data_IF_737941383183
#
_entry.id   IF_737941383183
#
_cell.length_a   1.000
_cell.length_b   1.000
_cell.length_c   1.000
_cell.angle_alpha   90.00
_cell.angle_beta   90.00
_cell.angle_gamma   90.00
#
_symmetry.space_group_name_H-M   'P 1'
#
loop_
_entity.id
_entity.type
_entity.pdbx_description
1 polymer ?
#
# COMPACT_ATOMS: atom_id res chain seq x y z
N UNK A 1 23.08 -4.45 10.32
CA UNK A 1 23.27 -2.94 9.72
C UNK A 1 21.80 -1.98 9.81
N UNK A 2 21.47 -1.18 10.98
CA UNK A 2 20.05 -0.19 11.21
C UNK A 2 19.83 0.00 10.25
N UNK A 3 18.76 -0.37 9.61
CA UNK A 3 18.04 0.79 8.24
C UNK A 3 17.55 1.74 9.07
N UNK A 4 17.98 2.91 9.03
CA UNK A 4 17.67 4.53 9.23
C UNK A 4 16.75 5.26 8.56
N UNK A 5 15.47 5.23 9.16
CA UNK A 5 14.34 5.93 8.10
C UNK A 5 14.44 7.48 9.12
N UNK A 6 14.52 8.55 8.12
CA UNK A 6 14.07 10.16 8.49
C UNK A 6 13.22 10.27 9.18
N UNK A 7 13.03 11.09 10.22
CA UNK A 7 12.07 11.00 10.97
C UNK A 7 11.11 11.97 9.96
N UNK A 8 11.31 13.02 9.28
CA UNK A 8 10.45 13.93 8.05
C UNK A 8 9.97 12.95 6.82
N UNK A 9 10.22 11.75 6.48
CA UNK A 9 9.85 11.26 5.29
C UNK A 9 8.78 9.76 5.44
N UNK A 10 8.27 10.32 6.26
CA UNK A 10 6.65 9.60 6.72
C UNK A 10 6.21 9.36 5.23
N UNK A 11 5.89 10.01 4.22
CA UNK A 11 5.97 9.40 2.79
C UNK A 11 6.53 8.53 2.03
N UNK A 12 7.77 7.96 2.81
CA UNK A 12 8.68 7.15 2.56
C UNK A 12 8.19 5.88 3.15
N UNK A 13 7.21 5.93 3.87
CA UNK A 13 6.93 4.30 4.88
C UNK A 13 5.53 3.54 3.92
N UNK A 14 6.14 2.41 3.65
CA UNK A 14 5.24 1.26 2.72
C UNK A 14 4.23 1.48 3.84
N UNK A 15 4.36 1.05 5.31
CA UNK A 15 3.11 0.84 6.13
C UNK A 15 1.81 2.05 5.98
N UNK A 16 1.96 3.26 5.47
CA UNK A 16 0.97 4.72 5.20
C UNK A 16 0.22 3.42 4.07
N UNK A 17 1.22 3.13 2.80
CA UNK A 17 0.33 2.50 1.69
C UNK A 17 -0.66 1.50 2.27
N UNK A 18 0.46 0.54 3.08
CA UNK A 18 -0.55 -0.68 3.31
C UNK A 18 -1.97 0.28 4.08
N UNK A 19 -1.96 0.65 5.03
CA UNK A 19 -3.09 1.65 6.09
C UNK A 19 -4.18 1.84 5.17
N UNK A 20 -3.44 2.64 3.91
CA UNK A 20 -4.74 2.96 2.69
C UNK A 20 -5.84 2.14 2.38
N UNK A 21 -5.04 1.18 1.94
CA UNK A 21 -5.99 0.10 0.93
C UNK A 21 -6.81 -0.71 1.82
N UNK A 22 -6.99 -0.92 3.21
CA UNK A 22 -8.32 -1.39 3.84
C UNK A 22 -8.92 -0.54 4.23
N UNK A 23 -8.69 1.03 4.16
CA UNK A 23 -9.59 2.24 4.61
C UNK A 23 -10.47 2.54 3.12
N UNK A 24 -9.67 2.07 2.09
CA UNK A 24 -10.24 2.57 0.18
C UNK A 24 -11.49 0.92 0.33
N UNK A 25 -11.20 -0.01 0.30
CA UNK A 25 -11.61 -0.92 0.09
C UNK A 25 -12.79 -1.68 1.48
N UNK A 26 -12.05 -1.68 2.74
CA UNK A 26 -13.22 -2.10 3.58
C UNK A 26 -13.83 -1.05 4.55
N UNK A 27 -13.21 0.09 4.81
CA UNK A 27 -13.86 1.20 5.83
C UNK A 27 -15.09 2.07 5.11
N UNK A 28 -14.38 2.44 3.73
CA UNK A 28 -15.12 3.54 2.93
C UNK A 28 -16.23 3.00 2.61
N UNK A 29 -16.27 1.64 2.22
CA UNK A 29 -17.97 1.25 2.13
C UNK A 29 -18.95 0.24 3.36
N UNK A 30 -17.94 -0.31 3.88
CA UNK A 30 -18.09 -0.80 4.84
C UNK A 30 -19.33 -0.58 6.16
N UNK A 31 -20.47 -1.74 5.89
CA UNK A 31 -21.25 -1.80 7.28
C UNK A 31 -20.94 -2.51 8.15
N UNK A 32 -21.05 -2.03 9.18
CA UNK A 32 -20.62 -2.64 10.45
C UNK A 32 -21.52 -3.02 11.50
N UNK A 33 -21.65 -4.05 11.96
CA UNK A 33 -23.09 -4.13 13.08
C UNK A 33 -22.20 -4.26 14.10
N UNK A 34 -21.67 -4.53 14.46
CA UNK A 34 -20.13 -4.85 15.57
C UNK A 34 -18.75 -4.38 15.54
N UNK A 35 -18.50 -4.25 16.35
CA UNK A 35 -16.78 -4.11 16.84
C UNK A 35 -16.07 -5.23 16.15
N UNK A 36 -16.73 -6.33 16.40
CA UNK A 36 -15.84 -7.87 16.37
C UNK A 36 -16.30 -7.91 14.67
N UNK A 37 -17.62 -7.83 14.32
CA UNK A 37 -17.63 -7.41 13.06
C UNK A 37 -16.85 -6.53 12.16
N UNK A 38 -16.51 -5.61 12.11
CA UNK A 38 -15.23 -4.70 11.99
C UNK A 38 -14.19 -5.48 12.02
N UNK A 39 -13.43 -6.04 13.05
CA UNK A 39 -12.82 -6.74 13.36
C UNK A 39 -12.27 -7.85 12.01
N UNK A 40 -13.28 -8.50 11.95
CA UNK A 40 -13.32 -10.00 11.38
C UNK A 40 -12.98 -9.36 9.58
N UNK A 41 -13.58 -8.40 8.96
CA UNK A 41 -13.92 -7.76 7.61
C UNK A 41 -12.33 -7.03 7.20
N UNK A 42 -11.91 -6.60 8.14
CA UNK A 42 -10.56 -5.62 8.15
C UNK A 42 -9.22 -6.75 8.21
N UNK A 43 -9.87 -8.38 9.35
CA UNK A 43 -8.98 -9.70 8.97
C UNK A 43 -8.85 -10.29 7.76
N UNK A 44 -9.84 -10.43 7.74
CA UNK A 44 -10.56 -11.32 5.84
C UNK A 44 -9.60 -10.43 5.11
N UNK A 45 -9.78 -9.22 4.90
CA UNK A 45 -9.15 -7.93 4.28
C UNK A 45 -7.86 -8.24 3.66
N UNK A 46 -7.22 -8.46 4.94
CA UNK A 46 -5.36 -8.65 5.42
C UNK A 46 -5.11 -9.92 4.68
N UNK A 47 -5.77 -10.95 5.09
CA UNK A 47 -5.75 -12.67 3.94
C UNK A 47 -5.34 -12.77 2.76
N UNK A 48 -6.64 -12.74 2.34
CA UNK A 48 -6.90 -12.22 0.78
C UNK A 48 -6.02 -11.43 0.09
N UNK A 49 -5.87 -10.45 0.69
CA UNK A 49 -4.85 -9.21 -0.30
C UNK A 49 -3.78 -10.02 0.05
N UNK A 50 -3.04 -10.51 1.25
CA UNK A 50 -1.85 -10.78 0.86
C UNK A 50 -1.61 -11.66 0.16
N UNK A 51 -2.37 -12.72 -0.13
CA UNK A 51 -2.25 -13.81 -0.96
C UNK A 51 -2.26 -13.01 -2.38
N UNK A 52 -2.68 -12.36 -2.78
CA UNK A 52 -2.35 -11.55 -4.23
C UNK A 52 -1.72 -10.31 -4.53
N UNK A 53 -1.29 -10.03 -3.19
CA UNK A 53 -0.37 -9.12 -3.35
C UNK A 53 0.82 -8.99 -3.56
N UNK A 54 0.97 -7.73 -4.50
CA UNK A 54 2.38 -7.04 -5.34
C UNK A 54 3.35 -6.56 -4.64
N UNK A 55 5.01 -6.74 -4.76
CA UNK A 55 5.68 -5.73 -3.97
C UNK A 55 5.62 -4.24 -4.48
N UNK A 56 5.05 -3.50 -3.61
CA UNK A 56 4.72 -2.40 -4.09
C UNK A 56 6.06 -1.63 -5.17
N UNK A 57 6.10 -1.47 -6.42
CA UNK A 57 7.23 -0.60 -6.66
C UNK A 57 7.78 0.51 -6.76
N UNK A 58 8.44 1.08 -5.79
CA UNK A 58 9.33 2.04 -5.57
C UNK A 58 9.95 2.72 -7.10
N UNK A 59 9.74 3.92 -6.93
CA UNK A 59 10.59 4.86 -8.02
C UNK A 59 11.33 5.91 -7.02
N UNK A 60 11.92 5.58 -6.45
CA UNK A 60 12.77 6.30 -5.77
C UNK A 60 14.03 6.17 -6.31
N UNK A 61 14.72 7.03 -7.33
CA UNK A 61 15.98 7.17 -8.04
C UNK A 61 16.67 7.76 -7.19
N UNK A 62 16.81 8.20 -6.35
CA UNK A 62 17.38 9.56 -5.11
C UNK A 62 18.14 10.72 -5.88
N UNK A 63 17.18 11.02 -7.06
CA UNK A 63 17.71 12.45 -7.90
C UNK A 63 16.38 13.22 -7.81
N UNK A 64 16.92 14.32 -7.04
CA UNK A 64 16.23 16.08 -7.42
C UNK A 64 15.04 15.60 -8.89
N UNK A 65 13.98 15.46 -8.52
CA UNK A 65 12.83 15.38 -9.64
C UNK A 65 12.89 16.59 -10.72
N UNK A 66 13.82 15.77 -12.35
CA UNK A 66 14.21 16.79 -13.39
C UNK A 66 12.64 17.15 -13.92
N UNK A 67 12.15 18.70 -14.08
CA UNK A 67 10.87 18.64 -14.88
C UNK A 67 11.37 18.57 -16.39
N UNK A 68 11.11 17.46 -16.44
CA UNK A 68 10.76 16.78 -17.75
C UNK A 68 10.76 15.42 -18.36
N UNK A 69 10.09 14.37 -17.92
CA UNK A 69 10.05 13.33 -18.11
C UNK A 69 9.19 12.60 -18.77
N UNK A 70 9.33 11.35 -19.61
CA UNK A 70 8.53 10.56 -20.25
C UNK A 70 7.95 9.58 -19.49
N UNK A 71 6.74 9.21 -19.92
CA UNK A 71 5.73 8.42 -19.25
C UNK A 71 5.97 7.25 -18.76
N UNK A 72 5.87 7.17 -17.41
CA UNK A 72 6.22 5.78 -16.59
C UNK A 72 5.62 5.06 -17.35
N UNK A 73 6.07 3.45 -17.38
CA UNK A 73 5.93 2.23 -18.24
C UNK A 73 4.73 1.80 -17.73
N UNK A 74 4.16 1.21 -18.55
CA UNK A 74 2.75 0.75 -17.68
C UNK A 74 2.37 -0.70 -17.42
N UNK A 75 1.72 -0.87 -16.43
CA UNK A 75 1.54 -1.88 -15.54
C UNK A 75 1.59 -3.29 -16.08
N UNK A 76 2.31 -3.70 -15.56
CA UNK A 76 2.82 -5.17 -15.91
C UNK A 76 1.84 -6.40 -15.03
N UNK A 77 1.46 -6.79 -15.49
CA UNK A 77 0.05 -7.34 -14.83
C UNK A 77 0.97 -8.65 -13.07
N UNK A 78 1.04 -8.53 -12.39
CA UNK A 78 0.77 -9.18 -11.22
C UNK A 78 0.20 -10.36 -11.36
N UNK A 79 1.22 -11.59 -11.87
CA UNK A 79 0.60 -13.45 -11.89
C UNK A 79 1.12 -13.35 -10.52
N UNK A 80 -0.15 -13.37 -9.43
CA UNK A 80 -0.30 -13.69 -8.26
C UNK A 80 -1.03 -15.08 -8.99
N UNK A 81 -0.40 -16.17 -8.60
CA UNK A 81 -0.49 -17.89 -9.24
C UNK A 81 -1.64 -18.72 -8.98
#
# INVERSE_FOLDING_TARGET
>A
MPHYTPEQDSWLNQVEISFSLPARAVLRHGDFSSRTDLLEKVSDFAIVHNETACPFRWNYDGRPRQTGDEPAAAREECHAR
#
